data_IF_345237691089
#
_entry.id   IF_345237691089
#
_cell.length_a   1.000
_cell.length_b   1.000
_cell.length_c   1.000
_cell.angle_alpha   90.00
_cell.angle_beta   90.00
_cell.angle_gamma   90.00
#
_symmetry.space_group_name_H-M   'P 1'
#
loop_
_entity.id
_entity.type
_entity.pdbx_description
1 polymer ?
#
# COMPACT_ATOMS: atom_id res chain seq x y z
N UNK A 1 18.09 25.49 17.81
CA UNK A 1 17.73 24.53 17.00
C UNK A 1 16.13 24.20 17.01
N UNK A 2 15.74 24.15 15.93
CA UNK A 2 14.59 24.31 15.64
C UNK A 2 13.49 22.85 15.91
N UNK A 3 14.43 21.63 16.16
CA UNK A 3 13.48 20.85 16.43
C UNK A 3 13.86 20.30 17.28
N UNK A 4 12.64 19.90 18.46
CA UNK A 4 12.49 19.73 20.01
C UNK A 4 13.13 18.23 20.24
N UNK A 5 12.42 17.18 19.40
CA UNK A 5 12.50 15.90 18.99
C UNK A 5 13.02 15.27 17.85
N UNK A 6 13.23 14.07 17.99
CA UNK A 6 13.24 13.28 16.51
C UNK A 6 12.98 11.88 16.68
N UNK A 7 12.15 11.52 15.87
CA UNK A 7 11.81 10.14 15.86
C UNK A 7 12.11 9.22 14.06
N UNK A 8 12.23 7.91 14.20
CA UNK A 8 12.73 7.55 12.88
C UNK A 8 11.84 6.66 12.62
N UNK A 9 11.92 5.85 11.51
CA UNK A 9 10.93 4.95 11.12
C UNK A 9 11.28 5.14 9.63
N UNK A 10 10.42 3.21 9.28
CA UNK A 10 10.98 2.37 8.28
C UNK A 10 12.25 1.05 8.06
N UNK A 11 12.65 1.06 7.21
CA UNK A 11 13.38 -0.38 7.41
C UNK A 11 15.07 0.14 7.78
N UNK A 12 15.21 1.33 7.58
CA UNK A 12 16.34 1.43 7.75
C UNK A 12 16.70 2.65 9.08
N UNK A 13 15.75 2.53 9.95
CA UNK A 13 15.40 3.58 11.03
C UNK A 13 16.39 3.29 12.21
N UNK A 14 17.13 2.38 12.35
CA UNK A 14 18.20 1.95 13.15
C UNK A 14 19.59 2.44 12.47
N UNK A 15 19.76 2.73 11.61
CA UNK A 15 20.57 3.40 11.11
C UNK A 15 20.81 4.90 11.39
N UNK A 16 19.33 5.56 11.59
CA UNK A 16 19.77 7.02 11.88
C UNK A 16 19.83 7.61 13.23
N UNK A 17 21.12 7.65 13.22
CA UNK A 17 22.33 7.87 14.70
C UNK A 17 21.29 8.82 14.83
N UNK A 18 21.15 10.11 14.67
CA UNK A 18 20.79 11.24 15.13
C UNK A 18 19.19 11.37 15.77
N UNK A 19 18.37 10.49 15.42
CA UNK A 19 17.13 10.35 15.82
C UNK A 19 17.31 9.91 17.43
N UNK A 20 16.13 10.13 18.28
CA UNK A 20 16.09 9.94 19.79
C UNK A 20 15.04 8.81 20.08
N UNK A 21 14.84 8.17 19.04
CA UNK A 21 14.06 7.50 18.97
C UNK A 21 13.66 7.06 18.09
N UNK A 22 13.48 5.62 17.90
CA UNK A 22 12.51 4.68 16.79
C UNK A 22 11.42 4.73 16.57
N UNK A 23 10.23 3.85 15.51
CA UNK A 23 9.14 3.56 16.31
C UNK A 23 9.07 2.43 14.59
N UNK A 24 8.26 1.37 14.44
CA UNK A 24 7.71 0.25 13.61
C UNK A 24 7.10 0.99 12.23
N UNK A 25 7.11 1.15 11.25
CA UNK A 25 5.52 1.53 10.15
C UNK A 25 4.73 1.40 10.53
N UNK A 26 4.41 -0.42 11.05
CA UNK A 26 2.63 -0.60 11.29
C UNK A 26 2.36 0.47 12.61
N UNK A 27 3.25 0.93 13.67
CA UNK A 27 3.35 1.60 14.61
C UNK A 27 3.18 3.23 14.28
N UNK A 28 4.12 3.45 13.72
CA UNK A 28 3.45 5.24 12.62
C UNK A 28 2.64 5.09 11.94
N UNK A 29 2.13 4.23 11.12
CA UNK A 29 0.65 4.01 10.40
C UNK A 29 -0.41 4.11 11.03
N UNK A 30 -0.77 3.43 12.28
CA UNK A 30 -1.70 3.15 13.31
C UNK A 30 -1.60 4.43 13.58
N UNK A 31 -0.61 5.44 13.95
CA UNK A 31 -0.55 6.94 14.90
C UNK A 31 -0.84 7.79 13.62
N UNK A 32 -0.63 7.92 12.50
CA UNK A 32 -0.64 8.52 11.55
C UNK A 32 -2.07 8.68 11.03
N UNK A 33 -2.79 7.12 10.73
CA UNK A 33 -4.15 7.26 10.54
C UNK A 33 -5.08 7.34 11.10
N UNK A 34 -4.76 7.04 12.67
CA UNK A 34 -5.87 7.71 13.69
C UNK A 34 -6.21 9.13 14.21
N UNK A 35 -4.86 9.86 13.28
CA UNK A 35 -4.68 11.46 13.83
C UNK A 35 -5.33 11.54 12.38
N UNK A 36 -5.44 11.38 10.84
CA UNK A 36 -5.99 11.78 9.73
C UNK A 36 -7.20 11.89 9.94
N UNK A 37 -7.95 10.26 9.96
CA UNK A 37 -8.90 9.57 10.39
C UNK A 37 -9.66 8.48 11.61
N UNK A 38 -9.87 9.80 12.67
CA UNK A 38 -10.41 8.92 13.53
C UNK A 38 -11.30 7.64 13.53
N UNK A 39 -12.03 7.87 12.40
CA UNK A 39 -12.51 6.37 11.90
C UNK A 39 -12.68 4.98 11.81
N UNK A 40 -10.84 5.43 11.28
CA UNK A 40 -10.26 3.82 10.48
C UNK A 40 -10.17 2.96 11.85
N UNK A 41 -10.30 2.21 11.10
CA UNK A 41 -10.01 0.59 11.69
C UNK A 41 -9.13 -0.13 11.14
N UNK A 42 -9.32 -0.13 10.09
CA UNK A 42 -7.80 -0.98 9.16
C UNK A 42 -6.86 -0.22 8.33
N UNK A 43 -5.99 -0.23 8.51
CA UNK A 43 -5.07 0.45 7.40
C UNK A 43 -4.53 -0.55 6.82
N UNK A 44 -4.70 -0.69 5.32
CA UNK A 44 -3.42 -0.93 4.13
C UNK A 44 -2.57 -0.19 3.99
N UNK A 45 -1.05 -0.35 4.09
CA UNK A 45 0.11 0.31 3.43
C UNK A 45 0.73 -0.99 2.51
N UNK A 46 0.74 0.32 1.75
CA UNK A 46 1.30 -0.57 -0.14
C UNK A 46 2.75 0.50 -0.06
N UNK A 47 3.65 -0.59 -0.02
CA UNK A 47 5.58 0.23 -0.33
C UNK A 47 5.58 -0.28 -1.97
N UNK A 48 6.94 -0.26 -2.36
CA UNK A 48 7.16 -0.58 -3.49
C UNK A 48 7.96 -1.82 -3.37
N UNK A 49 8.48 -2.84 -2.15
CA UNK A 49 8.93 -3.83 -1.87
C UNK A 49 7.81 -4.62 -1.32
N UNK A 50 6.54 -4.35 -0.38
CA UNK A 50 6.17 -4.78 1.10
C UNK A 50 4.61 -3.99 0.52
N UNK A 51 3.80 -5.00 1.49
CA UNK A 51 1.86 -3.97 1.62
C UNK A 51 2.14 -4.65 3.17
N UNK A 52 1.03 -4.06 4.14
CA UNK A 52 0.83 -4.36 5.27
C UNK A 52 -0.91 -3.86 5.49
N UNK A 53 -1.40 -4.88 6.31
CA UNK A 53 -2.63 -5.13 6.77
C UNK A 53 -2.60 -4.93 8.45
N UNK A 54 -2.86 -3.63 8.51
CA UNK A 54 -2.91 -3.41 10.51
C UNK A 54 -4.44 -3.07 10.61
N UNK A 55 -4.81 -3.77 11.55
CA UNK A 55 -5.82 -3.38 12.75
C UNK A 55 -5.63 -2.32 13.57
N UNK A 56 -6.46 -1.74 13.73
CA UNK A 56 -6.30 -0.59 14.92
C UNK A 56 -7.23 -0.13 16.22
N UNK A 57 -7.13 -0.05 17.39
CA UNK A 57 -8.10 0.12 17.72
C UNK A 57 -8.78 1.53 17.52
N UNK A 58 -9.52 2.46 18.73
CA UNK A 58 -10.74 3.58 18.58
C UNK A 58 -9.37 4.74 19.24
N UNK A 59 -8.04 4.33 20.26
CA UNK A 59 -7.18 4.87 20.31
C UNK A 59 -5.99 5.07 19.38
N UNK A 60 -6.11 3.98 18.23
CA UNK A 60 -4.87 4.23 17.05
C UNK A 60 -3.81 3.21 17.89
N UNK A 61 -4.00 2.40 18.96
CA UNK A 61 -3.49 0.94 19.07
C UNK A 61 -3.04 0.06 18.04
N UNK A 62 -2.19 -0.63 17.71
CA UNK A 62 -2.17 -1.56 16.62
C UNK A 62 -2.56 -2.72 17.86
N UNK A 63 -3.85 -3.10 17.16
CA UNK A 63 -4.44 -4.64 17.49
C UNK A 63 -3.91 -5.82 17.07
N UNK A 64 -3.83 -5.78 15.84
CA UNK A 64 -3.56 -6.92 14.80
C UNK A 64 -2.46 -6.40 13.89
N UNK A 65 -2.02 -7.12 12.97
CA UNK A 65 -1.32 -6.64 11.59
C UNK A 65 -0.55 -7.97 10.84
N UNK A 66 -0.86 -7.71 9.35
CA UNK A 66 -0.06 -8.80 8.44
C UNK A 66 0.59 -8.43 7.43
N UNK A 67 1.55 -8.71 6.86
CA UNK A 67 2.88 -8.59 6.15
C UNK A 67 2.91 -9.54 4.93
N UNK A 68 2.70 -9.02 3.97
CA UNK A 68 3.15 -9.72 2.41
C UNK A 68 4.94 -9.38 2.35
N UNK A 69 5.42 -10.09 3.25
CA UNK A 69 7.02 -10.01 3.03
C UNK A 69 7.99 -10.56 2.21
N UNK A 70 7.41 -11.52 1.14
CA UNK A 70 7.93 -12.52 0.53
C UNK A 70 7.93 -12.87 -0.91
N UNK A 71 6.90 -11.99 -1.23
CA UNK A 71 7.13 -11.90 -2.64
C UNK A 71 6.53 -10.63 -3.20
N UNK A 72 7.69 -9.82 -4.32
CA UNK A 72 7.46 -9.06 -4.47
C UNK A 72 5.81 -8.95 -5.32
N UNK A 73 5.24 -9.74 -5.44
CA UNK A 73 3.74 -9.84 -6.17
C UNK A 73 2.82 -8.99 -4.90
N UNK A 74 1.95 -8.16 -5.11
CA UNK A 74 1.43 -7.24 -4.10
C UNK A 74 2.18 -6.15 -3.52
N UNK A 75 3.53 -5.52 -4.37
CA UNK A 75 3.71 -4.14 -4.34
C UNK A 75 3.73 -3.41 -5.48
N UNK A 76 4.55 -2.25 -5.52
CA UNK A 76 4.68 -1.20 -6.00
C UNK A 76 5.98 -1.61 -7.70
N UNK A 77 6.47 -2.50 -6.59
CA UNK A 77 7.97 -2.95 -7.98
C UNK A 77 7.00 -3.76 -8.53
N UNK A 78 6.01 -4.89 -8.26
CA UNK A 78 5.66 -5.58 -9.61
C UNK A 78 4.84 -4.69 -10.91
N UNK A 79 4.40 -3.84 -10.17
CA UNK A 79 3.35 -2.94 -11.16
C UNK A 79 4.47 -1.98 -11.92
N UNK A 80 5.79 -1.93 -11.72
CA UNK A 80 7.10 -1.71 -12.55
C UNK A 80 7.56 -2.30 -13.31
N UNK A 81 7.37 -3.82 -12.53
CA UNK A 81 7.89 -5.02 -13.51
C UNK A 81 6.87 -5.01 -14.75
N UNK A 82 5.55 -4.75 -14.74
CA UNK A 82 4.83 -4.93 -15.38
C UNK A 82 4.52 -3.62 -16.48
N UNK A 83 4.43 -2.56 -16.01
CA UNK A 83 4.94 -1.51 -16.88
C UNK A 83 5.74 -1.41 -17.77
N UNK A 84 7.04 -2.34 -17.32
CA UNK A 84 8.23 -2.12 -18.15
C UNK A 84 7.70 -3.60 -19.27
N UNK A 85 7.31 -4.69 -18.65
CA UNK A 85 7.20 -5.65 -20.18
C UNK A 85 5.77 -5.21 -20.84
N UNK A 86 5.08 -4.21 -20.64
CA UNK A 86 3.90 -3.99 -21.82
C UNK A 86 4.33 -2.51 -22.31
N UNK A 87 5.82 -1.97 -22.25
CA UNK A 87 6.51 -0.93 -22.63
C UNK A 87 5.69 0.23 -22.40
N UNK A 88 5.67 0.52 -21.49
CA UNK A 88 4.94 1.59 -20.93
C UNK A 88 5.23 2.78 -19.15
N UNK A 89 4.41 3.73 -19.52
CA UNK A 89 5.75 4.27 -18.48
C UNK A 89 4.34 3.82 -17.09
N UNK A 90 4.91 3.26 -15.88
CA UNK A 90 4.39 3.27 -14.82
C UNK A 90 3.41 4.31 -14.49
N UNK A 91 3.14 5.20 -14.35
CA UNK A 91 2.47 6.25 -14.01
C UNK A 91 1.36 6.69 -15.06
N UNK A 92 1.08 5.78 -16.34
CA UNK A 92 0.10 5.43 -16.87
C UNK A 92 -1.08 4.39 -17.03
N UNK A 93 -0.41 3.45 -15.81
CA UNK A 93 -0.83 2.44 -15.92
C UNK A 93 -2.25 2.48 -15.06
N UNK A 94 -2.72 3.33 -14.56
CA UNK A 94 -3.67 3.50 -13.36
C UNK A 94 -4.74 4.10 -14.80
N UNK A 95 -4.90 5.18 -15.51
CA UNK A 95 -5.56 6.05 -16.05
C UNK A 95 -5.58 5.23 -17.34
N UNK A 96 -4.82 3.96 -17.61
CA UNK A 96 -4.82 2.85 -18.67
C UNK A 96 -5.55 1.70 -18.22
N UNK A 97 -6.14 1.52 -16.88
CA UNK A 97 -6.95 0.29 -16.56
C UNK A 97 -8.30 0.59 -16.41
N UNK A 98 -8.11 1.89 -16.14
CA UNK A 98 -9.58 2.77 -16.08
C UNK A 98 -10.26 2.70 -17.07
N UNK A 99 -9.40 2.16 -18.95
CA UNK A 99 -10.42 2.31 -19.93
C UNK A 99 -11.13 0.75 -20.35
N UNK A 100 -10.53 -0.28 -19.40
CA UNK A 100 -10.70 -1.44 -19.43
C UNK A 100 -11.98 -1.83 -20.03
N UNK A 101 -12.38 -2.35 -21.41
CA UNK A 101 -13.78 -2.93 -21.10
C UNK A 101 -14.02 -4.63 -20.89
N UNK A 102 -12.74 -5.17 -20.35
CA UNK A 102 -13.12 -6.56 -20.47
C UNK A 102 -12.08 -7.45 -19.26
N UNK A 103 -12.79 -7.73 -18.39
CA UNK A 103 -11.55 -8.82 -17.78
C UNK A 103 -11.23 -10.03 -17.88
N UNK A 104 -9.88 -9.60 -17.72
CA UNK A 104 -8.88 -10.94 -18.03
C UNK A 104 -8.38 -11.49 -16.72
N UNK A 105 -8.58 -12.83 -16.55
CA UNK A 105 -7.95 -13.74 -15.19
C UNK A 105 -6.40 -13.20 -15.59
N UNK A 106 -5.78 -13.27 -14.48
CA UNK A 106 -4.04 -12.86 -14.56
C UNK A 106 -4.06 -13.98 -12.93
N UNK A 107 -2.88 -15.03 -13.05
CA UNK A 107 -2.45 -15.65 -11.76
C UNK A 107 -0.85 -14.66 -11.58
N UNK A 108 -0.86 -13.68 -10.84
CA UNK A 108 -0.18 -12.97 -9.81
C UNK A 108 0.30 -13.40 -8.65
N UNK A 109 0.51 -14.66 -8.76
CA UNK A 109 1.60 -15.45 -7.56
C UNK A 109 3.03 -15.12 -7.64
N UNK A 110 3.82 -14.91 -9.05
CA UNK A 110 5.29 -14.56 -8.56
C UNK A 110 5.59 -13.26 -10.07
N UNK A 111 6.44 -12.29 -9.43
CA UNK A 111 6.14 -11.44 -10.80
C UNK A 111 7.04 -12.04 -12.17
N UNK A 112 7.71 -12.98 -11.45
CA UNK A 112 8.85 -13.88 -13.04
C UNK A 112 7.59 -14.29 -13.80
N UNK A 113 6.27 -15.18 -13.26
CA UNK A 113 5.20 -15.87 -13.81
C UNK A 113 4.54 -14.59 -14.12
N UNK A 114 3.85 -13.46 -13.36
CA UNK A 114 3.27 -12.36 -13.95
C UNK A 114 3.65 -12.25 -15.58
N UNK A 115 5.10 -11.34 -15.38
CA UNK A 115 5.69 -10.83 -16.33
C UNK A 115 5.62 -11.71 -18.19
N UNK A 116 5.77 -13.50 -17.90
CA UNK A 116 5.55 -14.01 -18.32
C UNK A 116 3.77 -14.28 -19.28
N UNK A 117 3.05 -14.42 -18.42
CA UNK A 117 1.54 -14.08 -18.64
C UNK A 117 1.35 -13.02 -19.66
N UNK A 118 1.91 -11.61 -18.78
CA UNK A 118 1.55 -10.21 -19.63
C UNK A 118 2.04 -10.64 -21.17
N UNK A 119 3.08 -11.19 -20.84
CA UNK A 119 3.58 -11.35 -22.66
C UNK A 119 2.67 -11.97 -23.30
N UNK A 120 2.28 -13.15 -22.91
CA UNK A 120 1.37 -14.07 -23.58
C UNK A 120 -0.19 -13.24 -23.71
N UNK A 121 -0.71 -12.18 -22.87
CA UNK A 121 -1.75 -11.58 -23.36
C UNK A 121 -1.45 -10.90 -24.49
N UNK A 122 -0.51 -10.05 -24.48
CA UNK A 122 -0.11 -9.13 -25.69
C UNK A 122 -0.10 -10.32 -27.13
N UNK A 123 0.40 -11.63 -26.83
CA UNK A 123 1.08 -12.36 -27.93
C UNK A 123 -1.18 -12.79 -28.41
N UNK A 124 -1.67 -13.01 -27.80
CA UNK A 124 -2.82 -13.55 -27.53
C UNK A 124 -4.12 -12.18 -28.10
N UNK A 125 -3.53 -10.86 -28.14
CA UNK A 125 -4.47 -9.84 -28.69
C UNK A 125 -5.21 -9.17 -27.61
N UNK A 126 -4.38 -9.29 -26.53
CA UNK A 126 -5.89 -8.14 -25.63
C UNK A 126 -5.25 -6.91 -25.41
N UNK A 127 -6.33 -6.01 -25.41
CA UNK A 127 -5.76 -4.30 -25.10
C UNK A 127 -4.77 -4.36 -24.00
N UNK A 128 -3.90 -3.40 -23.81
CA UNK A 128 -3.01 -3.00 -23.23
C UNK A 128 -3.61 -2.49 -21.73
N UNK A 129 -5.25 -1.88 -22.04
CA UNK A 129 -6.40 -1.32 -20.48
C UNK A 129 -6.46 -2.71 -20.35
N UNK A 130 -7.26 -3.69 -20.48
CA UNK A 130 -7.76 -4.93 -20.18
C UNK A 130 -6.08 -5.98 -19.39
N UNK A 131 -5.00 -5.80 -20.05
CA UNK A 131 -4.07 -6.39 -19.41
C UNK A 131 -3.78 -5.68 -17.39
N UNK A 132 -3.26 -4.59 -18.12
CA UNK A 132 -3.12 -3.44 -16.53
C UNK A 132 -4.29 -3.22 -15.96
N UNK A 133 -5.60 -3.66 -15.97
CA UNK A 133 -6.76 -3.86 -15.21
C UNK A 133 -6.50 -5.11 -14.89
N UNK A 134 -5.80 -6.27 -15.25
CA UNK A 134 -5.84 -7.54 -14.80
C UNK A 134 -4.52 -7.50 -13.95
N UNK A 135 -3.57 -7.00 -14.29
CA UNK A 135 -2.37 -6.52 -13.30
C UNK A 135 -2.51 -5.86 -11.55
N UNK A 136 -3.19 -4.90 -12.44
CA UNK A 136 -4.76 -4.27 -10.44
C UNK A 136 -5.12 -5.14 -10.25
N UNK A 137 -5.58 -5.84 -10.79
CA UNK A 137 -6.88 -6.85 -9.58
C UNK A 137 -6.39 -8.02 -9.18
N UNK A 138 -4.88 -8.72 -9.78
CA UNK A 138 -4.19 -9.78 -8.97
C UNK A 138 -3.56 -8.77 -8.03
N UNK A 139 -3.01 -7.69 -8.07
CA UNK A 139 -2.22 -7.21 -6.82
C UNK A 139 -3.44 -6.62 -5.45
N UNK A 140 -4.71 -6.03 -6.13
CA UNK A 140 -5.84 -6.06 -5.34
C UNK A 140 -6.21 -7.41 -4.47
N UNK A 141 -6.52 -8.48 -5.17
CA UNK A 141 -6.64 -9.77 -4.50
C UNK A 141 -6.37 -10.30 -3.04
N UNK A 142 -4.44 -9.92 -3.83
CA UNK A 142 -3.31 -10.76 -3.05
C UNK A 142 -3.61 -9.24 -1.23
N UNK A 143 -3.63 -8.20 -1.74
CA UNK A 143 -3.62 -6.88 -0.50
C UNK A 143 -4.86 -7.44 0.05
N UNK A 144 -5.97 -7.79 -0.68
CA UNK A 144 -7.61 -8.09 -0.34
C UNK A 144 -7.14 -9.50 0.89
N UNK A 145 -6.80 -10.40 0.69
CA UNK A 145 -6.68 -11.79 1.03
C UNK A 145 -5.51 -11.61 2.32
N UNK A 146 -4.43 -10.68 2.01
CA UNK A 146 -3.94 -10.25 3.39
C UNK A 146 -4.99 -9.20 4.56
N UNK A 147 -6.07 -8.34 3.72
CA UNK A 147 -6.30 -7.70 5.13
C UNK A 147 -7.18 -8.18 5.59
N UNK A 148 -7.89 -9.48 4.92
CA UNK A 148 -8.72 -10.45 4.76
C UNK A 148 -8.81 -11.39 6.69
N UNK A 149 -7.05 -11.50 6.98
CA UNK A 149 -6.57 -12.31 7.58
C UNK A 149 -6.58 -12.06 8.77
N UNK A 150 -7.01 -10.23 9.29
CA UNK A 150 -6.80 -9.71 10.20
C UNK A 150 -8.22 -8.90 10.73
N UNK A 151 -8.83 -9.54 9.47
CA UNK A 151 -10.25 -9.06 10.12
C UNK A 151 -10.71 -7.63 9.61
N UNK A 152 -11.23 -7.40 8.32
CA UNK A 152 -11.17 -5.85 7.73
C UNK A 152 -12.68 -5.35 8.78
N UNK A 153 -12.22 -4.08 9.33
CA UNK A 153 -12.91 -3.23 9.71
C UNK A 153 -12.84 -1.96 9.73
N UNK A 154 -14.56 -1.45 9.37
CA UNK A 154 -14.57 0.20 8.87
C UNK A 154 -14.49 1.07 9.56
N UNK A 155 -13.71 1.89 9.31
CA UNK A 155 -13.41 2.15 8.22
C UNK A 155 -12.00 1.84 7.80
N UNK A 156 -11.51 1.93 6.46
CA UNK A 156 -10.40 1.53 5.98
C UNK A 156 -9.76 3.10 5.18
N UNK A 157 -7.97 2.74 5.59
CA UNK A 157 -7.46 3.90 4.96
C UNK A 157 -6.23 3.08 4.13
N UNK A 158 -6.33 3.62 2.86
CA UNK A 158 -5.34 3.38 2.21
C UNK A 158 -4.29 4.27 2.29
N UNK A 159 -2.65 3.82 2.38
CA UNK A 159 -1.52 4.30 2.64
C UNK A 159 -0.36 4.01 1.71
N UNK A 160 0.91 4.60 1.68
CA UNK A 160 1.64 4.63 0.72
C UNK A 160 1.87 5.05 -0.35
N UNK A 161 2.90 4.52 -1.37
CA UNK A 161 3.33 5.17 -2.65
C UNK A 161 2.66 4.63 -4.03
N UNK A 162 1.59 3.19 -3.40
CA UNK A 162 0.89 2.64 -4.10
C UNK A 162 -0.66 3.09 -4.86
N UNK A 163 -0.88 4.13 -3.54
CA UNK A 163 -2.22 4.81 -3.30
C UNK A 163 -2.45 5.89 -3.98
N UNK A 164 -0.91 6.50 -4.69
CA UNK A 164 -1.40 6.84 -6.21
C UNK A 164 -1.64 6.85 -7.50
N UNK A 165 -1.78 5.20 -7.15
CA UNK A 165 -2.33 4.99 -8.65
C UNK A 165 -4.01 4.34 -8.52
N UNK A 166 -4.75 5.37 -9.48
CA UNK A 166 -5.82 5.52 -9.57
C UNK A 166 -6.34 4.42 -9.92
N UNK A 167 -5.48 3.12 -10.30
CA UNK A 167 -6.01 1.95 -11.14
C UNK A 167 -6.23 1.13 -9.96
N UNK A 168 -4.78 1.21 -9.53
CA UNK A 168 -4.82 -0.05 -8.09
C UNK A 168 -6.38 0.33 -7.16
N UNK A 169 -6.21 2.03 -6.95
CA UNK A 169 -6.98 1.80 -5.97
C UNK A 169 -8.53 1.38 -6.02
N UNK A 170 -8.98 1.58 -7.68
CA UNK A 170 -10.55 1.34 -8.01
C UNK A 170 -10.09 -0.48 -8.11
N UNK A 171 -9.56 -0.97 -8.46
CA UNK A 171 -9.60 -2.51 -8.36
C UNK A 171 -9.76 -2.86 -6.82
N UNK A 172 -9.05 -2.43 -5.78
CA UNK A 172 -8.69 -2.50 -3.95
C UNK A 172 -10.15 -2.16 -3.38
N UNK A 173 -10.75 -1.06 -4.23
CA UNK A 173 -12.44 -0.63 -3.77
C UNK A 173 -13.05 -2.16 -4.45
N UNK A 174 -12.96 -2.34 -5.56
CA UNK A 174 -13.80 -3.18 -5.96
C UNK A 174 -13.96 -4.91 -5.16
N UNK A 175 -12.71 -4.81 -5.22
CA UNK A 175 -12.63 -6.16 -4.39
C UNK A 175 -12.82 -6.43 -2.92
N UNK A 176 -12.70 -5.51 -2.36
CA UNK A 176 -13.20 -5.41 -0.63
C UNK A 176 -14.38 -4.49 -0.86
N UNK A 177 -15.21 -4.14 -1.42
CA UNK A 177 -16.63 -4.12 -1.79
C UNK A 177 -16.61 -2.32 -0.62
N UNK A 178 -15.92 -1.76 -0.74
CA UNK A 178 -15.82 -0.50 0.31
C UNK A 178 -15.46 0.63 -0.49
N UNK A 179 -15.36 1.58 0.20
CA UNK A 179 -14.69 2.81 -0.25
C UNK A 179 -13.66 2.97 0.75
N UNK A 180 -12.32 3.86 0.57
CA UNK A 180 -11.09 3.88 0.97
C UNK A 180 -10.83 5.22 1.44
N UNK A 181 -10.53 5.81 2.57
CA UNK A 181 -9.55 6.39 2.90
C UNK A 181 -8.15 7.11 2.37
N UNK A 182 -8.37 7.77 2.09
CA UNK A 182 -6.63 8.14 1.53
C UNK A 182 -6.19 9.51 1.86
N UNK A 183 -5.11 9.51 1.89
CA UNK A 183 -4.47 10.80 2.99
C UNK A 183 -3.96 11.61 1.40
N UNK A 184 -4.08 13.04 1.74
CA UNK A 184 -3.71 13.60 1.07
C UNK A 184 -2.20 13.49 0.18
N UNK A 185 -1.57 13.11 0.99
CA UNK A 185 -0.07 12.47 0.80
C UNK A 185 -0.05 11.19 1.50
N UNK A 186 -0.16 9.87 0.65
CA UNK A 186 -0.25 8.87 1.18
C UNK A 186 1.32 8.10 2.01
N UNK A 187 2.48 8.63 0.40
CA UNK A 187 3.67 8.03 1.26
C UNK A 187 4.12 8.58 2.12
N UNK A 188 3.89 9.82 2.76
CA UNK A 188 4.13 10.02 3.85
C UNK A 188 3.50 9.53 5.32
N UNK A 189 2.53 8.85 5.88
CA UNK A 189 2.12 8.69 6.65
C UNK A 189 2.72 8.08 7.36
N UNK A 190 3.58 7.23 7.58
CA UNK A 190 4.85 6.43 8.07
C UNK A 190 5.80 7.75 8.73
N UNK A 191 6.42 9.15 8.34
CA UNK A 191 7.14 9.84 8.33
C UNK A 191 6.02 11.13 9.95
N UNK A 192 4.86 11.27 9.18
CA UNK A 192 3.79 11.90 9.86
C UNK A 192 3.62 11.20 11.23
N UNK A 193 3.56 9.66 11.45
CA UNK A 193 3.10 9.16 12.60
C UNK A 193 4.35 9.11 13.40
N UNK A 194 5.71 8.80 13.07
CA UNK A 194 6.86 9.32 13.54
C UNK A 194 7.31 10.33 13.83
N UNK A 195 6.70 11.38 13.50
CA UNK A 195 6.70 12.62 13.94
C UNK A 195 5.66 13.38 15.16
N UNK A 196 4.15 12.25 15.35
CA UNK A 196 3.52 12.26 16.50
C UNK A 196 4.22 11.66 17.27
N UNK A 197 4.67 10.26 17.30
CA UNK A 197 5.73 9.62 18.82
C UNK A 197 6.88 10.79 19.09
N UNK A 198 7.37 11.33 18.35
CA UNK A 198 8.28 12.65 19.07
C UNK A 198 7.55 13.13 19.71
N UNK A 199 6.47 14.23 19.38
CA UNK A 199 5.89 14.46 20.55
C UNK A 199 5.05 14.29 21.32
N UNK A 200 4.68 12.78 20.89
CA UNK A 200 4.02 12.42 22.62
C UNK A 200 5.58 12.00 23.60
N UNK A 201 6.65 11.46 23.17
CA UNK A 201 8.20 11.60 23.99
C UNK A 201 8.36 12.68 24.49
N UNK A 202 8.27 14.27 23.83
CA UNK A 202 8.85 15.46 24.23
C UNK A 202 7.89 15.68 25.10
N UNK A 203 6.31 15.55 25.84
CA UNK A 203 5.55 16.01 26.42
C UNK A 203 5.85 14.84 27.77
N UNK A 204 6.41 13.63 27.58
CA UNK A 204 6.94 12.91 28.98
C UNK A 204 6.04 11.06 29.15
N UNK A 205 5.55 11.10 27.83
CA UNK A 205 4.33 10.05 27.97
C UNK A 205 3.21 9.86 28.60
#
# INVERSE_FOLDING_TARGET
EDLSHITATGAGKEEVSFSQGTITEVGANAKAINFLFPSARTVIDIGAEEGRAIKISEKGKVVDFAINEKCAAGAGTFTETMARALEIKLEEMGALSLKSQKAVPMNAQCAVFAESEVVSLIHTKHTKEDIVRAVHDAIADRIASMARKIGIEKDVALVGGVARNIGFVDSLKRDLELDLLIPEDPEFSCALGAAYAAVEKAKGG
#
